data_IF_827559495200
#
_entry.id   IF_827559495200
#
_cell.length_a   1.000
_cell.length_b   1.000
_cell.length_c   1.000
_cell.angle_alpha   90.00
_cell.angle_beta   90.00
_cell.angle_gamma   90.00
#
_symmetry.space_group_name_H-M   'P 1'
#
loop_
_entity.id
_entity.type
_entity.pdbx_description
1 polymer ?
#
# COMPACT_ATOMS: atom_id res chain seq x y z
N UNK A 1 11.76 -1.32 9.68
CA UNK A 1 10.49 -1.67 9.64
C UNK A 1 11.09 -3.33 8.47
N UNK A 2 11.27 -4.68 9.09
CA UNK A 2 11.59 -5.55 7.52
C UNK A 2 10.61 -5.80 6.75
N UNK A 3 11.03 -6.20 5.25
CA UNK A 3 9.71 -6.32 4.45
C UNK A 3 10.84 -7.73 3.83
N UNK A 4 9.49 -8.71 3.77
CA UNK A 4 10.21 -10.08 2.68
C UNK A 4 9.13 -10.04 1.50
N UNK A 5 9.42 -10.12 0.68
CA UNK A 5 8.48 -10.05 -0.82
C UNK A 5 8.38 -11.80 -1.21
N UNK A 6 7.45 -11.98 -1.40
CA UNK A 6 6.90 -13.33 -2.29
C UNK A 6 6.27 -13.43 -3.69
N UNK A 7 7.40 -13.95 -4.23
CA UNK A 7 6.75 -14.21 -5.44
C UNK A 7 6.43 -15.04 -6.15
N UNK A 8 5.60 -16.29 -5.41
CA UNK A 8 5.62 -17.88 -5.25
C UNK A 8 4.13 -17.43 -6.24
N UNK A 9 3.40 -16.78 -6.24
CA UNK A 9 2.07 -16.52 -7.11
C UNK A 9 2.48 -15.40 -8.56
N UNK A 10 2.38 -16.10 -9.77
CA UNK A 10 2.47 -15.02 -11.20
C UNK A 10 1.68 -14.00 -10.91
N UNK A 11 3.02 -13.01 -11.02
CA UNK A 11 2.08 -11.41 -11.44
C UNK A 11 1.71 -11.00 -10.14
N UNK A 12 1.59 -11.46 -8.82
CA UNK A 12 0.89 -11.01 -8.12
C UNK A 12 2.46 -10.76 -6.75
N UNK A 13 2.84 -10.33 -6.70
CA UNK A 13 3.68 -10.28 -5.11
C UNK A 13 3.41 -10.22 -3.89
N UNK A 14 3.59 -10.72 -2.68
CA UNK A 14 3.24 -10.33 -1.78
C UNK A 14 3.99 -9.81 -1.23
N UNK A 15 3.86 -9.01 -0.63
CA UNK A 15 5.01 -8.03 0.40
C UNK A 15 4.51 -7.86 1.84
N UNK A 16 5.54 -8.52 2.84
CA UNK A 16 4.98 -8.96 3.99
C UNK A 16 5.80 -7.92 5.05
N UNK A 17 5.15 -6.96 5.98
CA UNK A 17 6.13 -5.75 6.70
C UNK A 17 5.71 -6.47 8.25
N UNK A 18 6.98 -6.28 8.67
CA UNK A 18 7.23 -6.93 10.08
C UNK A 18 7.80 -5.57 10.90
N UNK A 19 7.33 -5.00 12.22
CA UNK A 19 7.55 -3.91 12.97
C UNK A 19 6.35 -2.74 13.05
N UNK A 20 7.24 -1.61 12.58
CA UNK A 20 6.74 -0.50 12.51
C UNK A 20 7.03 0.64 11.02
N UNK A 21 5.79 0.69 10.89
CA UNK A 21 5.51 1.92 9.38
C UNK A 21 5.80 3.49 9.86
N UNK A 22 6.62 4.30 9.77
CA UNK A 22 6.95 5.09 10.06
C UNK A 22 7.31 6.55 9.73
N UNK A 23 8.25 7.58 9.58
CA UNK A 23 8.25 8.44 8.45
C UNK A 23 10.44 8.37 8.27
N UNK A 24 10.69 7.35 9.01
CA UNK A 24 11.93 6.62 9.18
C UNK A 24 12.05 5.63 7.72
N UNK A 25 10.97 5.20 7.46
CA UNK A 25 11.13 3.87 6.55
C UNK A 25 9.71 4.00 5.24
N UNK A 26 8.85 4.41 5.59
CA UNK A 26 7.64 5.00 4.08
C UNK A 26 8.39 4.79 2.72
N UNK A 27 9.50 5.73 2.83
CA UNK A 27 10.05 5.57 1.60
C UNK A 27 10.53 4.47 1.02
N UNK A 28 10.96 3.98 2.13
CA UNK A 28 12.02 2.66 1.26
C UNK A 28 10.49 1.52 0.77
N UNK A 29 9.11 1.45 1.51
CA UNK A 29 7.99 0.86 0.96
C UNK A 29 7.59 1.04 -0.41
N UNK A 30 7.39 2.76 -0.51
CA UNK A 30 6.88 3.32 -2.10
C UNK A 30 7.95 2.68 -3.03
N UNK A 31 9.57 2.94 -2.64
CA UNK A 31 10.57 2.21 -3.49
C UNK A 31 10.00 1.24 -4.41
N UNK A 32 9.93 0.47 -2.98
CA UNK A 32 10.07 -1.20 -3.40
C UNK A 32 8.98 -1.49 -4.26
N UNK A 33 7.48 -0.62 -3.86
CA UNK A 33 6.20 -0.82 -4.67
C UNK A 33 6.89 -0.25 -6.53
N UNK A 34 7.46 0.54 -6.34
CA UNK A 34 7.85 1.62 -8.11
C UNK A 34 8.45 0.60 -8.76
N UNK A 35 9.67 -0.12 -7.90
CA UNK A 35 10.32 -1.19 -8.28
C UNK A 35 9.62 -2.78 -9.13
N UNK A 36 9.05 -3.38 -8.21
CA UNK A 36 7.85 -4.01 -8.16
C UNK A 36 6.95 -3.86 -9.51
N UNK A 37 6.40 -2.62 -9.80
CA UNK A 37 5.30 -2.40 -10.84
C UNK A 37 6.22 -2.58 -12.05
N UNK A 38 7.70 -1.60 -11.97
CA UNK A 38 8.63 -1.69 -13.05
C UNK A 38 9.37 -2.56 -13.48
N UNK A 39 9.19 -3.79 -12.82
CA UNK A 39 9.15 -5.26 -13.19
C UNK A 39 7.81 -6.25 -14.01
N UNK A 40 6.92 -5.25 -13.99
CA UNK A 40 5.95 -5.81 -14.38
C UNK A 40 4.82 -5.99 -13.67
N UNK A 41 4.80 -6.09 -12.13
CA UNK A 41 3.36 -6.21 -11.29
C UNK A 41 2.61 -5.02 -11.62
N UNK A 42 1.24 -5.77 -11.80
CA UNK A 42 -0.11 -4.94 -11.76
C UNK A 42 -0.88 -4.68 -10.84
N UNK A 43 -0.65 -5.78 -9.97
CA UNK A 43 -1.84 -5.79 -8.17
C UNK A 43 -0.10 -6.29 -7.68
N UNK A 44 -0.46 -5.81 -6.15
CA UNK A 44 0.12 -5.90 -4.85
C UNK A 44 -0.59 -6.22 -3.97
N UNK A 45 -0.07 -7.25 -2.97
CA UNK A 45 -0.47 -7.96 -1.75
C UNK A 45 0.36 -7.50 -0.62
N UNK A 46 -0.57 -6.30 -0.06
CA UNK A 46 0.31 -6.46 1.66
C UNK A 46 -0.08 -6.95 2.44
N UNK A 47 0.80 -7.89 2.98
CA UNK A 47 0.78 -8.05 4.43
C UNK A 47 1.34 -7.71 5.54
N UNK A 48 0.22 -7.54 6.56
CA UNK A 48 0.26 -6.19 7.69
C UNK A 48 0.46 -6.99 8.94
N UNK A 49 0.08 -8.51 9.41
CA UNK A 49 0.01 -8.88 9.97
C UNK A 49 1.02 -9.11 11.12
N UNK A 50 2.09 -8.63 10.87
CA UNK A 50 3.04 -8.50 11.81
C UNK A 50 3.38 -6.93 11.98
N UNK A 51 2.74 -6.37 11.44
CA UNK A 51 2.76 -4.97 11.79
C UNK A 51 2.30 -4.26 12.48
N UNK A 52 3.10 -3.69 13.64
CA UNK A 52 2.50 -3.41 14.80
C UNK A 52 2.10 -1.70 15.13
N UNK A 53 2.56 -0.76 14.12
CA UNK A 53 2.25 0.18 14.49
C UNK A 53 2.63 0.87 13.20
N UNK A 54 1.68 2.20 12.73
CA UNK A 54 1.71 2.65 11.36
C UNK A 54 1.50 4.19 12.19
N UNK A 55 2.21 4.96 11.40
CA UNK A 55 1.92 6.75 11.62
C UNK A 55 1.69 7.05 10.33
N UNK A 56 1.11 8.41 10.32
CA UNK A 56 0.41 9.02 9.22
C UNK A 56 1.26 8.75 8.10
N UNK A 57 2.56 8.55 7.98
CA UNK A 57 3.88 8.31 7.07
C UNK A 57 3.10 7.14 6.48
N UNK A 58 3.17 6.22 6.90
CA UNK A 58 2.36 4.61 6.37
C UNK A 58 0.99 5.25 5.54
N UNK A 59 0.13 5.76 5.79
CA UNK A 59 -1.14 6.27 5.26
C UNK A 59 -0.43 7.16 4.27
N UNK A 60 0.54 7.32 3.86
CA UNK A 60 1.40 8.42 2.43
C UNK A 60 1.58 7.23 1.97
N UNK A 61 2.36 5.96 2.05
CA UNK A 61 2.99 4.97 1.60
C UNK A 61 1.97 4.37 0.76
N UNK A 62 0.81 3.95 1.48
CA UNK A 62 -0.31 2.97 1.13
C UNK A 62 -0.89 4.00 0.06
N UNK A 63 -1.33 5.04 -0.27
CA UNK A 63 -1.50 5.76 -0.42
C UNK A 63 -0.60 6.29 -1.76
N UNK A 64 0.18 5.88 -1.95
CA UNK A 64 1.32 6.17 -3.38
C UNK A 64 1.68 5.04 -3.81
N UNK A 65 1.77 3.76 -2.97
CA UNK A 65 1.25 2.63 -3.74
C UNK A 65 0.24 2.12 -4.45
N UNK A 66 -1.00 2.81 -3.94
CA UNK A 66 -2.37 2.70 -5.13
C UNK A 66 -1.98 3.86 -6.01
N UNK A 67 -1.60 4.61 -5.99
CA UNK A 67 -1.47 5.37 -7.83
C UNK A 67 -0.42 4.80 -8.48
N UNK A 68 0.85 4.58 -8.20
CA UNK A 68 1.99 3.30 -8.81
C UNK A 68 1.30 2.27 -9.01
N UNK A 69 0.30 1.41 -8.33
CA UNK A 69 -0.28 0.33 -9.12
C UNK A 69 -1.60 0.77 -10.29
N UNK A 70 -2.17 1.83 -9.96
CA UNK A 70 -3.23 2.39 -10.62
C UNK A 70 -2.44 2.78 -11.82
N UNK A 71 -0.94 2.79 -12.29
CA UNK A 71 -0.22 3.45 -13.49
C UNK A 71 -0.34 4.78 -13.40
N UNK A 72 -0.63 5.53 -12.69
CA UNK A 72 -0.06 6.57 -12.43
C UNK A 72 0.85 7.24 -11.99
N UNK A 73 1.82 8.31 -12.73
CA UNK A 73 3.32 8.55 -12.97
C UNK A 73 3.47 8.61 -10.94
N UNK A 74 4.29 7.80 -10.22
CA UNK A 74 4.34 8.04 -9.19
C UNK A 74 4.64 9.94 -8.59
N UNK A 75 3.92 10.16 -7.18
CA UNK A 75 4.90 11.64 -7.20
C UNK A 75 5.57 12.21 -6.84
N UNK A 76 6.17 13.47 -7.03
CA UNK A 76 7.82 13.64 -7.19
C UNK A 76 7.84 13.42 -5.41
N UNK A 77 8.99 12.98 -4.98
CA UNK A 77 9.17 12.69 -3.84
C UNK A 77 10.28 13.98 -3.31
N UNK A 78 10.45 15.38 -3.95
CA UNK A 78 10.58 16.47 -4.12
C UNK A 78 9.83 17.86 -4.24
N UNK A 79 8.54 17.23 -4.73
CA UNK A 79 7.44 17.68 -4.88
C UNK A 79 6.45 18.10 -3.80
N UNK A 80 6.48 17.13 -2.70
CA UNK A 80 5.86 17.65 -0.92
C UNK A 80 4.56 17.31 -1.40
N UNK A 81 4.04 16.95 0.07
CA UNK A 81 2.28 16.88 0.43
C UNK A 81 1.89 17.20 -0.16
N UNK A 82 1.90 18.75 -1.04
CA UNK A 82 0.82 19.20 -2.06
C UNK A 82 0.62 18.67 -3.00
N UNK A 83 1.59 18.18 -4.30
CA UNK A 83 1.66 17.22 -5.15
C UNK A 83 0.78 15.80 -4.92
N UNK A 84 0.83 15.70 -4.05
CA UNK A 84 0.45 14.51 -3.34
C UNK A 84 -0.91 14.64 -3.29
N UNK A 85 -1.35 15.66 -2.93
CA UNK A 85 -3.12 15.66 -2.47
C UNK A 85 -3.89 16.40 -4.07
N UNK A 86 -3.18 16.72 -4.83
CA UNK A 86 -3.48 17.14 -6.55
C UNK A 86 -3.66 15.72 -6.79
N UNK A 87 -2.64 14.72 -7.11
CA UNK A 87 -3.35 13.57 -7.67
C UNK A 87 -4.19 12.84 -6.99
N UNK A 88 -4.47 13.00 -5.44
CA UNK A 88 -5.03 11.88 -4.79
C UNK A 88 -6.96 12.51 -4.69
N UNK A 89 -6.94 13.45 -5.26
CA UNK A 89 -8.37 14.18 -5.34
C UNK A 89 -8.74 13.51 -6.64
N UNK A 90 -7.82 12.77 -7.88
CA UNK A 90 -8.40 12.60 -9.14
C UNK A 90 -8.52 10.73 -9.19
N UNK A 91 -8.04 10.35 -7.95
CA UNK A 91 -8.03 9.03 -7.69
C UNK A 91 -9.14 8.38 -6.43
N UNK A 92 -9.34 9.56 -5.58
CA UNK A 92 -10.51 9.59 -4.95
C UNK A 92 -12.22 9.76 -5.92
N UNK A 93 -12.07 10.15 -6.93
CA UNK A 93 -13.22 10.01 -7.95
C UNK A 93 -13.13 8.98 -8.81
N UNK A 94 -11.75 7.84 -8.67
CA UNK A 94 -12.30 6.23 -8.93
C UNK A 94 -12.46 5.81 -8.23
N UNK A 95 -13.52 4.47 -8.54
CA UNK A 95 -14.21 3.48 -7.70
C UNK A 95 -13.00 2.50 -7.00
N UNK A 96 -13.06 1.41 -6.54
CA UNK A 96 -12.36 0.77 -4.96
C UNK A 96 -11.22 0.19 -6.02
N UNK A 97 -9.63 0.53 -5.85
CA UNK A 97 -8.62 0.47 -6.38
C UNK A 97 -8.07 -1.15 -5.93
N UNK A 98 -8.25 -2.25 -6.95
CA UNK A 98 -8.56 -3.87 -7.08
C UNK A 98 -6.68 -3.44 -6.79
N UNK A 99 -5.54 -2.70 -7.42
CA UNK A 99 -4.29 -3.28 -7.72
C UNK A 99 -3.56 -3.26 -6.54
N UNK A 100 -4.15 -2.59 -5.16
CA UNK A 100 -3.63 -3.04 -3.90
C UNK A 100 -4.46 -3.48 -2.97
N UNK A 101 -3.97 -4.42 -2.33
CA UNK A 101 -4.65 -5.14 -1.41
C UNK A 101 -4.08 -5.58 0.25
N UNK A 102 -4.96 -5.13 1.05
CA UNK A 102 -4.34 -5.18 2.20
C UNK A 102 -4.94 -6.71 2.93
N UNK A 103 -4.07 -7.45 4.06
CA UNK A 103 -4.03 -8.33 4.24
C UNK A 103 -3.91 -8.31 6.10
N UNK A 104 -4.98 -8.58 6.78
CA UNK A 104 -4.55 -8.66 8.66
C UNK A 104 -4.32 -7.94 9.18
N UNK A 105 -4.44 -6.59 8.81
CA UNK A 105 -4.09 -5.26 9.42
C UNK A 105 -4.39 -5.48 11.00
N UNK A 106 -3.26 -5.43 12.31
CA UNK A 106 -3.69 -5.28 13.52
C UNK A 106 -4.41 -4.34 14.15
N UNK A 107 -5.27 -4.46 14.95
CA UNK A 107 -6.53 -3.71 15.60
C UNK A 107 -5.85 -2.27 15.49
N UNK A 108 -4.58 -1.91 15.86
CA UNK A 108 -4.29 -0.25 15.70
C UNK A 108 -4.17 0.02 14.76
N UNK A 109 -3.59 -1.13 13.75
CA UNK A 109 -3.63 -0.67 12.31
C UNK A 109 -4.91 -0.32 11.42
N UNK A 110 -5.69 -0.84 12.03
CA UNK A 110 -7.00 -1.30 11.29
C UNK A 110 -7.61 0.27 11.81
N UNK A 111 -7.40 0.50 12.79
CA UNK A 111 -8.10 1.87 13.24
C UNK A 111 -7.52 2.95 12.68
N UNK A 112 -5.99 2.75 12.15
CA UNK A 112 -6.03 4.40 11.81
C UNK A 112 -6.02 4.34 9.99
N UNK A 113 -6.25 3.30 9.65
CA UNK A 113 -7.02 2.93 8.14
C UNK A 113 -8.37 3.13 8.16
N UNK A 114 -9.58 3.45 8.84
CA UNK A 114 -10.40 3.44 8.87
C UNK A 114 -10.60 4.80 9.57
N UNK A 115 -9.86 5.60 10.30
CA UNK A 115 -10.21 6.79 10.40
C UNK A 115 -9.91 7.86 9.30
N UNK A 116 -8.85 6.98 8.09
CA UNK A 116 -8.42 7.71 7.26
C UNK A 116 -9.40 7.89 5.76
N UNK A 117 -10.40 6.78 5.82
CA UNK A 117 -10.68 6.33 4.97
C UNK A 117 -10.36 5.48 4.33
N UNK A 118 -9.47 4.86 3.96
CA UNK A 118 -8.68 3.84 3.10
C UNK A 118 -8.96 2.51 2.93
N UNK A 119 -9.89 2.40 3.97
CA UNK A 119 -10.76 1.13 3.88
C UNK A 119 -11.87 0.91 3.07
N UNK A 120 -12.65 2.14 2.66
CA UNK A 120 -13.38 2.46 1.91
C UNK A 120 -12.58 2.56 0.06
N UNK A 121 -10.95 2.70 -0.24
CA UNK A 121 -10.59 2.64 -1.23
C UNK A 121 -9.62 1.49 -1.88
N UNK A 122 -9.11 0.68 -0.65
CA UNK A 122 -8.25 -0.41 -0.47
C UNK A 122 -9.00 -1.55 0.22
N UNK A 123 -9.16 -2.52 -0.65
CA UNK A 123 -9.80 -4.17 -0.40
C UNK A 123 -9.30 -4.36 0.78
N UNK A 124 -9.63 -5.34 2.24
CA UNK A 124 -9.23 -5.32 3.36
C UNK A 124 -9.14 -7.05 3.26
N UNK A 125 -8.26 -7.74 3.68
CA UNK A 125 -8.59 -9.40 3.43
C UNK A 125 -8.14 -10.00 4.69
N UNK A 126 -8.79 -11.00 5.29
CA UNK A 126 -8.17 -11.65 6.70
C UNK A 126 -7.04 -12.43 6.53
N UNK A 127 -6.73 -12.68 5.00
CA UNK A 127 -6.00 -13.67 4.90
C UNK A 127 -4.91 -13.64 3.21
N UNK A 128 -3.88 -13.95 2.99
CA UNK A 128 -2.90 -13.97 1.71
C UNK A 128 -3.96 -14.61 0.89
N UNK A 129 -4.22 -15.96 1.14
CA UNK A 129 -4.86 -17.00 -0.24
C UNK A 129 -6.36 -15.97 -0.53
N UNK A 130 -7.47 -15.24 0.50
CA UNK A 130 -8.69 -14.21 0.24
C UNK A 130 -7.73 -12.67 -0.44
N UNK A 131 -6.84 -12.60 -0.32
CA UNK A 131 -6.28 -11.52 -0.82
C UNK A 131 -6.02 -11.92 -2.35
N UNK A 132 -5.77 -13.13 -3.03
CA UNK A 132 -5.28 -13.37 -4.17
C UNK A 132 -6.12 -14.56 -4.98
N UNK A 133 -7.58 -14.70 -3.99
CA UNK A 133 -8.32 -15.20 -4.86
C UNK A 133 -9.45 -14.49 -5.46
N UNK A 134 -9.62 -13.52 -4.50
CA UNK A 134 -10.45 -12.13 -5.34
C UNK A 134 -10.33 -11.56 -6.54
#
# INVERSE_FOLDING_TARGET
MNTTVDLSTPGVPVVALDGELDASNYRALIALGQQLYADGARRLVLDMSALSYMASSGIVALHSLALVFGGHEPPDPEAGWQAIHEVSTDVAQGGPVDHLRLVSPGPAVARTLERTGLTGMLPVFESREAALAG
#
